data_IF_869038609466
#
_entry.id   IF_869038609466
#
_cell.length_a   1.000
_cell.length_b   1.000
_cell.length_c   1.000
_cell.angle_alpha   90.00
_cell.angle_beta   90.00
_cell.angle_gamma   90.00
#
_symmetry.space_group_name_H-M   'P 1'
#
loop_
_entity.id
_entity.type
_entity.pdbx_description
1 polymer ?
#
# COMPACT_ATOMS: atom_id res chain seq x y z
N UNK A 1 -29.17 24.96 35.61
CA UNK A 1 -27.71 24.75 34.75
C UNK A 1 -28.06 23.48 33.09
N UNK A 2 -27.28 23.58 31.85
CA UNK A 2 -27.49 22.94 30.69
C UNK A 2 -25.63 21.95 30.91
N UNK A 3 -25.68 20.55 30.92
CA UNK A 3 -24.95 19.92 31.66
C UNK A 3 -24.79 19.08 29.49
N UNK A 4 -23.59 18.95 29.24
CA UNK A 4 -23.64 17.84 27.96
C UNK A 4 -22.75 16.71 28.90
N UNK A 5 -23.37 15.53 28.39
CA UNK A 5 -22.92 14.22 28.60
C UNK A 5 -22.60 13.42 27.24
N UNK A 6 -21.70 13.08 27.27
CA UNK A 6 -21.02 12.28 26.10
C UNK A 6 -21.02 10.80 27.00
N UNK A 7 -21.91 9.12 26.16
CA UNK A 7 -21.92 8.41 26.34
C UNK A 7 -20.91 7.52 25.40
N UNK A 8 -19.53 7.22 25.27
CA UNK A 8 -18.61 7.31 24.71
C UNK A 8 -18.55 5.64 23.61
N UNK A 9 -19.67 4.52 24.64
CA UNK A 9 -19.45 3.48 24.54
C UNK A 9 -20.92 3.04 23.59
N UNK A 10 -21.47 4.12 23.57
CA UNK A 10 -22.71 3.96 22.61
C UNK A 10 -22.92 4.82 21.76
N UNK A 11 -21.60 6.12 21.70
CA UNK A 11 -21.65 7.43 20.93
C UNK A 11 -22.82 8.56 20.34
N UNK A 12 -23.54 8.43 21.51
CA UNK A 12 -24.49 9.55 21.35
C UNK A 12 -23.91 10.74 22.84
N UNK A 13 -24.64 11.98 22.08
CA UNK A 13 -24.06 12.73 23.09
C UNK A 13 -25.71 13.61 23.69
N UNK A 14 -26.31 13.68 24.66
CA UNK A 14 -27.29 14.40 25.46
C UNK A 14 -26.89 15.42 26.11
N UNK A 15 -28.26 16.25 26.08
CA UNK A 15 -28.01 17.40 27.31
C UNK A 15 -28.81 17.29 28.37
N UNK A 16 -28.42 17.42 29.32
CA UNK A 16 -29.40 17.61 30.67
C UNK A 16 -29.41 18.72 30.89
N UNK A 17 -31.07 19.31 31.11
CA UNK A 17 -31.05 20.87 31.69
C UNK A 17 -31.64 20.03 33.21
N UNK A 18 -30.90 20.67 34.02
CA UNK A 18 -31.11 20.58 35.21
C UNK A 18 -31.52 21.84 35.70
N UNK A 19 -32.45 21.83 36.70
CA UNK A 19 -32.90 22.55 37.83
C UNK A 19 -32.24 23.35 38.99
N UNK A 20 -32.13 24.37 39.50
CA UNK A 20 -31.30 25.01 40.46
C UNK A 20 -31.54 25.07 41.84
N UNK A 21 -31.92 23.93 42.18
CA UNK A 21 -32.24 23.57 43.98
C UNK A 21 -31.24 22.70 44.37
N UNK A 22 -30.17 23.04 45.07
CA UNK A 22 -29.39 22.00 46.28
C UNK A 22 -28.42 20.73 45.85
N UNK A 23 -28.65 20.71 44.12
CA UNK A 23 -28.48 19.14 43.36
C UNK A 23 -26.86 19.67 43.16
N UNK A 24 -25.86 20.47 43.15
CA UNK A 24 -25.11 21.02 42.45
C UNK A 24 -23.51 21.40 43.83
N UNK A 25 -24.06 21.09 45.19
CA UNK A 25 -23.27 21.93 45.77
C UNK A 25 -21.85 20.43 45.84
N UNK A 26 -22.27 18.99 45.53
CA UNK A 26 -21.00 18.75 45.55
C UNK A 26 -20.44 18.53 44.25
N UNK A 27 -20.86 19.18 43.44
CA UNK A 27 -20.31 19.57 41.93
C UNK A 27 -19.03 20.33 42.01
N UNK A 28 -19.19 21.60 42.59
CA UNK A 28 -18.73 22.79 42.93
C UNK A 28 -17.54 21.85 43.55
N UNK A 29 -17.33 21.84 44.71
CA UNK A 29 -16.06 20.85 45.83
C UNK A 29 -15.60 20.08 44.82
N UNK A 30 -15.76 19.39 43.52
CA UNK A 30 -15.01 18.10 43.39
C UNK A 30 -14.12 18.38 42.14
N UNK A 31 -12.98 17.59 42.00
CA UNK A 31 -12.18 18.48 40.75
C UNK A 31 -12.46 17.16 39.58
N UNK A 32 -12.59 17.93 38.50
CA UNK A 32 -12.69 17.50 37.17
C UNK A 32 -12.71 16.15 36.62
N UNK A 33 -12.26 15.27 37.28
CA UNK A 33 -11.69 13.80 37.34
C UNK A 33 -11.79 13.16 38.35
N UNK A 34 -13.43 13.67 38.93
CA UNK A 34 -13.81 13.15 40.22
C UNK A 34 -15.10 11.97 39.77
N UNK A 35 -14.83 10.43 39.88
CA UNK A 35 -15.91 9.72 39.46
C UNK A 35 -17.02 10.39 40.07
N UNK A 36 -18.20 10.79 39.39
CA UNK A 36 -19.76 10.97 40.24
C UNK A 36 -20.82 9.64 40.28
N UNK A 37 -21.60 9.24 41.54
CA UNK A 37 -22.36 8.27 40.89
C UNK A 37 -23.48 8.64 39.95
N UNK A 38 -24.30 7.69 39.28
CA UNK A 38 -25.35 8.07 38.91
C UNK A 38 -26.48 8.11 39.46
N UNK A 39 -26.73 7.18 40.60
CA UNK A 39 -28.09 6.57 40.96
C UNK A 39 -28.71 7.89 41.55
N UNK A 40 -28.19 9.23 41.78
CA UNK A 40 -28.93 10.47 42.31
C UNK A 40 -29.78 11.07 41.30
N UNK A 41 -29.85 10.72 39.84
CA UNK A 41 -30.28 11.29 38.79
C UNK A 41 -31.72 10.47 38.38
N UNK A 42 -31.81 9.27 38.42
CA UNK A 42 -32.41 8.01 37.90
C UNK A 42 -33.91 7.91 38.15
N UNK A 43 -35.09 9.31 38.17
CA UNK A 43 -36.46 8.99 38.15
C UNK A 43 -37.17 9.10 37.05
N UNK A 44 -36.45 9.49 35.71
CA UNK A 44 -37.44 10.02 34.70
C UNK A 44 -36.76 9.03 33.21
N UNK A 45 -37.34 8.03 32.85
CA UNK A 45 -37.54 7.34 31.61
C UNK A 45 -38.99 7.67 31.33
N UNK A 46 -38.66 7.82 29.66
CA UNK A 46 -39.40 7.48 28.63
C UNK A 46 -39.09 8.85 27.38
N UNK A 47 -38.52 7.86 26.15
CA UNK A 47 -38.48 8.65 25.18
C UNK A 47 -38.12 7.80 24.12
N UNK A 48 -39.02 7.18 23.69
CA UNK A 48 -39.28 6.31 22.26
C UNK A 48 -39.09 7.23 20.84
N UNK A 49 -38.17 7.08 20.54
CA UNK A 49 -37.82 7.66 18.78
C UNK A 49 -37.87 6.39 17.71
N UNK A 50 -39.10 6.73 16.80
CA UNK A 50 -39.39 5.94 16.11
C UNK A 50 -38.68 6.01 14.74
N UNK A 51 -37.63 5.55 14.02
CA UNK A 51 -36.46 5.89 12.67
C UNK A 51 -37.50 4.56 12.03
N UNK A 52 -38.31 5.05 10.94
CA UNK A 52 -38.43 4.48 9.86
C UNK A 52 -36.58 4.34 8.85
N UNK A 53 -36.08 3.99 8.66
CA UNK A 53 -34.85 4.03 7.92
C UNK A 53 -34.84 2.85 6.36
N UNK A 54 -34.83 3.51 5.12
CA UNK A 54 -34.77 2.56 4.39
C UNK A 54 -33.37 2.12 3.98
N UNK A 55 -33.19 0.98 3.70
CA UNK A 55 -31.84 0.37 3.87
C UNK A 55 -30.92 0.21 2.47
N UNK A 56 -30.70 0.83 1.92
CA UNK A 56 -29.53 0.95 1.32
C UNK A 56 -28.28 0.07 1.34
N UNK A 57 -28.19 -1.07 0.63
CA UNK A 57 -26.61 -2.09 0.86
C UNK A 57 -25.05 -1.32 0.42
N UNK A 58 -24.60 -0.49 1.32
CA UNK A 58 -23.33 0.06 1.12
C UNK A 58 -22.04 -0.77 1.35
N UNK A 59 -21.18 -1.10 0.35
CA UNK A 59 -20.13 -2.14 0.72
C UNK A 59 -18.53 -1.16 0.69
N UNK A 60 -18.15 -1.01 1.94
CA UNK A 60 -17.13 -0.12 1.87
C UNK A 60 -15.81 -0.84 1.30
N UNK A 61 -15.08 -0.40 -0.01
CA UNK A 61 -14.24 -0.46 -0.52
C UNK A 61 -12.89 -1.01 0.39
N UNK A 62 -12.46 -1.91 0.11
CA UNK A 62 -11.53 -2.43 1.55
C UNK A 62 -10.41 -2.16 0.58
N UNK A 63 -9.12 -1.81 1.46
CA UNK A 63 -7.97 -1.07 0.83
C UNK A 63 -7.24 -2.65 1.33
N UNK A 64 -6.30 -2.84 0.30
CA UNK A 64 -5.01 -3.45 0.20
C UNK A 64 -5.75 -5.29 0.12
N UNK A 65 -6.83 -5.43 -0.12
CA UNK A 65 -6.98 -7.00 -0.88
C UNK A 65 -6.38 -7.17 -1.34
N UNK A 66 -5.52 -8.30 -1.55
CA UNK A 66 -5.08 -9.01 -2.50
C UNK A 66 -5.92 -9.42 -3.46
N UNK A 67 -5.92 -8.66 -4.61
CA UNK A 67 -6.36 -9.11 -6.36
C UNK A 67 -5.58 -9.81 -7.04
N UNK A 68 -6.47 -10.74 -7.72
CA UNK A 68 -5.66 -11.47 -9.04
C UNK A 68 -4.43 -10.13 -9.64
N UNK A 69 -5.11 -8.93 -9.69
CA UNK A 69 -4.17 -7.56 -10.71
C UNK A 69 -2.83 -7.67 -9.84
N UNK A 70 -2.99 -7.41 -8.52
CA UNK A 70 -1.48 -7.20 -7.52
C UNK A 70 -1.04 -8.59 -7.68
N UNK A 71 -0.98 -9.72 -7.91
CA UNK A 71 -0.79 -10.74 -8.41
C UNK A 71 0.05 -11.03 -9.54
N UNK A 72 -1.12 -10.38 -10.99
CA UNK A 72 -0.01 -9.87 -11.86
C UNK A 72 1.31 -8.78 -11.89
N UNK A 73 0.71 -7.65 -11.49
CA UNK A 73 1.55 -6.47 -11.18
C UNK A 73 3.09 -7.11 -10.71
N UNK A 74 2.79 -8.16 -9.96
CA UNK A 74 4.29 -8.58 -8.59
C UNK A 74 4.77 -9.67 -10.04
N UNK A 75 4.18 -9.93 -11.14
CA UNK A 75 4.85 -11.29 -11.70
C UNK A 75 5.30 -10.84 -12.88
N UNK A 76 4.77 -9.09 -13.74
CA UNK A 76 5.27 -8.84 -14.74
C UNK A 76 6.48 -8.88 -14.42
N UNK A 77 7.16 -7.92 -13.72
CA UNK A 77 8.73 -7.41 -13.86
C UNK A 77 10.06 -8.51 -14.17
N UNK A 78 9.14 -9.62 -13.49
CA UNK A 78 10.10 -10.88 -13.61
C UNK A 78 9.90 -11.44 -15.15
N UNK A 79 8.93 -12.05 -15.17
CA UNK A 79 8.80 -12.76 -16.58
C UNK A 79 9.51 -11.57 -17.86
N UNK A 80 9.22 -10.11 -17.96
CA UNK A 80 9.47 -9.04 -18.61
C UNK A 80 11.00 -9.23 -18.87
N UNK A 81 11.77 -9.22 -17.57
CA UNK A 81 13.13 -9.23 -17.49
C UNK A 81 14.17 -10.46 -17.91
N UNK A 82 13.61 -11.38 -17.40
CA UNK A 82 13.80 -12.54 -17.37
C UNK A 82 14.23 -12.61 -19.21
N UNK A 83 12.74 -12.87 -20.02
CA UNK A 83 12.85 -12.59 -21.54
C UNK A 83 13.64 -11.89 -21.81
N UNK A 84 13.76 -10.64 -22.01
CA UNK A 84 14.59 -9.74 -22.13
C UNK A 84 15.81 -9.95 -22.25
N UNK A 85 16.38 -9.87 -21.35
CA UNK A 85 17.71 -10.50 -20.93
C UNK A 85 18.87 -11.46 -21.62
N UNK A 86 17.70 -12.47 -21.42
CA UNK A 86 18.08 -14.03 -22.21
C UNK A 86 17.84 -13.55 -23.42
N UNK A 87 17.29 -13.10 -24.21
CA UNK A 87 17.09 -12.59 -25.96
C UNK A 87 18.46 -11.82 -26.05
N UNK A 88 18.46 -10.60 -25.74
CA UNK A 88 19.76 -10.13 -25.12
C UNK A 88 21.41 -10.54 -25.79
N UNK A 89 21.35 -11.17 -23.95
CA UNK A 89 22.24 -12.25 -24.13
C UNK A 89 22.66 -13.40 -25.27
N UNK A 90 21.66 -13.77 -25.99
CA UNK A 90 22.12 -14.73 -26.86
C UNK A 90 22.19 -13.93 -28.24
N UNK A 91 21.70 -13.01 -28.47
CA UNK A 91 22.16 -12.02 -29.73
C UNK A 91 23.42 -11.64 -29.52
N UNK A 92 24.03 -11.33 -28.24
CA UNK A 92 25.24 -10.51 -28.27
C UNK A 92 26.44 -11.33 -28.86
N UNK A 93 26.04 -12.94 -27.92
CA UNK A 93 27.03 -13.94 -28.13
C UNK A 93 27.11 -14.35 -29.67
N UNK A 94 25.87 -14.34 -30.10
CA UNK A 94 26.04 -15.04 -31.75
C UNK A 94 26.55 -13.55 -32.54
N UNK A 95 26.65 -12.00 -32.16
CA UNK A 95 27.15 -11.48 -32.72
C UNK A 95 28.87 -11.49 -32.59
N UNK A 96 29.08 -11.61 -31.08
CA UNK A 96 30.77 -11.89 -30.83
C UNK A 96 30.97 -12.65 -31.57
N UNK A 97 30.57 -13.99 -31.66
CA UNK A 97 30.72 -15.30 -32.24
C UNK A 97 31.23 -14.72 -34.08
N UNK A 98 30.31 -13.93 -34.44
CA UNK A 98 30.65 -13.81 -36.13
C UNK A 98 31.47 -12.92 -35.87
N UNK A 99 32.46 -11.73 -34.89
CA UNK A 99 33.03 -10.77 -34.79
C UNK A 99 34.11 -11.57 -34.89
N UNK A 100 34.50 -12.63 -33.95
CA UNK A 100 35.66 -13.29 -33.66
C UNK A 100 36.25 -14.10 -34.99
N UNK A 101 34.91 -15.11 -35.72
CA UNK A 101 35.42 -16.02 -36.69
C UNK A 101 35.94 -14.64 -37.96
N UNK A 102 35.38 -13.77 -38.04
CA UNK A 102 36.26 -12.54 -39.25
C UNK A 102 37.33 -12.23 -38.32
N UNK A 103 38.06 -12.03 -37.26
CA UNK A 103 38.81 -11.64 -36.82
C UNK A 103 40.31 -12.56 -36.80
N UNK A 104 39.87 -14.01 -36.83
CA UNK A 104 40.43 -15.08 -37.13
C UNK A 104 41.03 -15.08 -38.48
N UNK A 105 40.26 -15.15 -39.81
CA UNK A 105 40.19 -15.26 -40.76
C UNK A 105 41.41 -13.96 -41.18
N UNK A 106 41.05 -12.48 -41.05
CA UNK A 106 41.73 -11.93 -41.43
C UNK A 106 43.15 -11.73 -40.73
N UNK A 107 43.29 -12.27 -39.65
CA UNK A 107 44.97 -12.54 -39.35
C UNK A 107 45.67 -14.08 -40.06
N UNK A 108 44.43 -14.67 -40.49
CA UNK A 108 45.06 -16.05 -41.22
C UNK A 108 45.87 -15.38 -42.54
N UNK A 109 44.84 -14.52 -43.20
CA UNK A 109 45.27 -13.98 -44.39
C UNK A 109 46.71 -13.00 -44.21
N UNK A 110 46.42 -12.07 -43.23
CA UNK A 110 47.96 -11.50 -43.22
C UNK A 110 49.20 -12.11 -43.00
N UNK A 111 48.85 -13.25 -42.56
CA UNK A 111 50.03 -14.24 -41.75
C UNK A 111 50.58 -14.84 -43.10
N UNK A 112 49.51 -14.74 -44.15
CA UNK A 112 49.92 -15.69 -45.35
C UNK A 112 50.18 -14.73 -46.30
N UNK A 113 50.01 -13.64 -46.51
CA UNK A 113 50.58 -12.13 -47.19
C UNK A 113 52.00 -12.16 -46.86
N UNK A 114 52.47 -12.40 -45.56
CA UNK A 114 53.76 -12.37 -44.85
C UNK A 114 54.59 -13.02 -45.92
N UNK A 115 53.99 -14.50 -45.69
CA UNK A 115 54.78 -15.63 -46.37
C UNK A 115 54.60 -15.57 -47.44
N UNK A 116 53.92 -14.86 -48.81
CA UNK A 116 54.08 -14.89 -49.94
C UNK A 116 55.14 -13.91 -50.07
N UNK A 117 55.14 -12.50 -49.42
CA UNK A 117 56.20 -11.41 -49.59
C UNK A 117 57.31 -12.41 -49.12
N UNK A 118 57.77 -12.80 -48.43
CA UNK A 118 59.08 -13.49 -48.31
C UNK A 118 59.26 -14.54 -49.32
N UNK A 119 58.37 -15.20 -49.31
CA UNK A 119 58.78 -15.79 -50.65
C UNK A 119 59.12 -15.43 -52.03
N UNK A 120 58.46 -13.78 -52.54
CA UNK A 120 59.04 -13.17 -53.69
C UNK A 120 60.04 -12.69 -53.64
N UNK A 121 60.76 -12.31 -52.18
CA UNK A 121 62.36 -11.45 -51.83
C UNK A 121 63.29 -12.58 -52.29
N UNK A 122 62.95 -14.08 -51.81
CA UNK A 122 63.97 -15.12 -51.99
C UNK A 122 64.34 -15.50 -52.95
N UNK A 123 63.45 -15.41 -54.27
CA UNK A 123 63.38 -16.42 -55.47
C UNK A 123 63.16 -14.96 -56.48
#
# INVERSE_FOLDING_TARGET
>A
MKLHISLPAASYQTFVEVDGGCRFCTFYENHIATDWDPKELSEYENFSISLKKMMSTKAPKIWCLVTPHDLQHKCQPIVCSEEKCTKKNKEEAAEYAKHLAKTMKDAEEKCQEQIAMIHRECF
#
